data_IF_504053119968
#
_entry.id   IF_504053119968
#
_cell.length_a   1.000
_cell.length_b   1.000
_cell.length_c   1.000
_cell.angle_alpha   90.00
_cell.angle_beta   90.00
_cell.angle_gamma   90.00
#
_symmetry.space_group_name_H-M   'P 1'
#
loop_
_entity.id
_entity.type
_entity.pdbx_description
1 polymer ?
#
# COMPACT_ATOMS: atom_id res chain seq x y z
N UNK A 1 21.08 -11.63 13.44
CA UNK A 1 20.25 -12.24 13.15
C UNK A 1 19.47 -13.02 13.86
N UNK A 2 18.72 -12.12 14.38
CA UNK A 2 18.02 -12.02 15.28
C UNK A 2 16.15 -11.52 14.27
N UNK A 3 16.13 -10.09 13.89
CA UNK A 3 15.04 -9.49 12.94
C UNK A 3 14.73 -9.87 11.98
N UNK A 4 16.06 -10.97 10.92
CA UNK A 4 15.25 -11.97 9.62
C UNK A 4 14.18 -12.73 9.84
N UNK A 5 14.20 -13.55 11.29
CA UNK A 5 13.25 -14.54 12.00
C UNK A 5 12.21 -13.78 12.15
N UNK A 6 12.50 -12.69 12.61
CA UNK A 6 10.57 -12.06 12.91
C UNK A 6 9.88 -11.26 11.88
N UNK A 7 10.41 -11.50 11.10
CA UNK A 7 9.58 -10.99 10.06
C UNK A 7 8.73 -12.48 9.06
N UNK A 8 9.27 -13.33 9.21
CA UNK A 8 8.97 -14.51 8.52
C UNK A 8 7.98 -15.56 9.32
N UNK A 9 7.73 -14.57 10.82
CA UNK A 9 6.64 -15.62 11.35
C UNK A 9 5.09 -14.63 10.91
N UNK A 10 5.66 -13.16 9.92
CA UNK A 10 4.29 -12.28 9.73
C UNK A 10 3.35 -12.13 8.72
N UNK A 11 4.68 -13.33 7.92
CA UNK A 11 4.29 -14.15 6.43
C UNK A 11 3.09 -14.97 6.34
N UNK A 12 2.44 -15.58 7.37
CA UNK A 12 1.73 -16.71 7.67
C UNK A 12 0.95 -16.85 6.59
N UNK A 13 0.83 -17.21 5.53
CA UNK A 13 0.16 -17.27 4.62
C UNK A 13 -0.18 -19.29 4.61
N UNK A 14 -0.95 -19.33 5.58
CA UNK A 14 -1.29 -20.46 5.31
C UNK A 14 -2.68 -20.70 4.67
N UNK A 15 -2.78 -22.13 3.85
CA UNK A 15 -3.98 -22.65 3.30
C UNK A 15 -4.92 -21.61 2.35
N UNK A 16 -4.77 -21.82 0.91
CA UNK A 16 -5.93 -21.08 -0.25
C UNK A 16 -6.29 -22.43 -0.46
N UNK A 17 -7.19 -22.83 0.27
CA UNK A 17 -8.19 -23.94 -0.56
C UNK A 17 -9.08 -22.80 -1.07
N UNK A 18 -9.46 -22.96 -2.78
CA UNK A 18 -10.22 -22.06 -3.94
C UNK A 18 -11.00 -22.07 -3.59
N UNK A 19 -11.69 -21.36 -2.96
CA UNK A 19 -13.18 -20.79 -3.31
C UNK A 19 -13.01 -19.92 -4.03
N UNK A 20 -13.97 -19.22 -4.91
CA UNK A 20 -13.80 -18.26 -5.86
C UNK A 20 -14.05 -17.38 -4.65
N UNK A 21 -15.12 -17.19 -4.12
CA UNK A 21 -14.63 -15.96 -2.85
C UNK A 21 -13.44 -15.79 -1.94
N UNK A 22 -12.55 -16.99 -1.97
CA UNK A 22 -11.97 -16.99 -1.11
C UNK A 22 -10.25 -16.00 -1.97
N UNK A 23 -10.70 -16.11 -3.08
CA UNK A 23 -9.45 -15.11 -4.04
C UNK A 23 -9.91 -13.86 -4.02
N UNK A 24 -10.85 -13.54 -3.89
CA UNK A 24 -11.72 -11.67 -4.01
C UNK A 24 -10.97 -11.42 -2.44
N UNK A 25 -11.70 -12.24 -1.69
CA UNK A 25 -11.12 -11.55 -0.43
C UNK A 25 -9.71 -11.43 0.26
N UNK A 26 -8.58 -12.55 -0.56
CA UNK A 26 -7.40 -12.38 -0.23
C UNK A 26 -6.65 -10.84 -1.27
N UNK A 27 -7.17 -11.04 -2.10
CA UNK A 27 -6.63 -9.99 -2.97
C UNK A 27 -7.07 -8.59 -2.50
N UNK A 28 -8.55 -8.22 -1.88
CA UNK A 28 -9.13 -7.05 -1.47
C UNK A 28 -8.50 -6.85 -0.14
N UNK A 29 -7.99 -7.66 0.92
CA UNK A 29 -7.02 -7.36 1.77
C UNK A 29 -5.10 -7.33 1.79
N UNK A 30 -5.19 -7.77 0.66
CA UNK A 30 -3.90 -7.44 0.14
C UNK A 30 -3.53 -5.94 -1.03
N UNK A 31 -4.39 -5.75 -1.56
CA UNK A 31 -4.71 -4.30 -1.96
C UNK A 31 -4.67 -3.20 -0.81
N UNK A 32 -5.88 -3.84 0.12
CA UNK A 32 -5.96 -2.29 1.33
C UNK A 32 -4.67 -1.95 2.22
N UNK A 33 -3.98 -3.32 2.26
CA UNK A 33 -2.60 -3.34 3.12
C UNK A 33 -1.52 -2.47 2.42
N UNK A 34 -1.63 -2.87 1.17
CA UNK A 34 -0.21 -2.13 0.14
C UNK A 34 -0.77 -0.21 0.25
N UNK A 35 -2.49 -0.38 0.21
CA UNK A 35 -2.64 1.03 0.34
C UNK A 35 -2.24 2.38 1.79
N UNK A 36 -2.66 1.32 2.26
CA UNK A 36 -2.84 1.70 3.93
C UNK A 36 -1.16 2.50 4.39
N UNK A 37 -0.22 1.05 4.00
CA UNK A 37 1.45 1.52 3.87
C UNK A 37 2.07 2.67 3.26
N UNK A 38 1.55 2.15 1.91
CA UNK A 38 1.56 3.00 0.90
C UNK A 38 1.26 4.72 1.50
N UNK A 39 0.06 4.95 1.44
CA UNK A 39 -0.25 6.28 2.29
C UNK A 39 0.44 7.00 3.60
N UNK A 40 0.47 5.87 4.83
CA UNK A 40 1.17 6.11 5.19
C UNK A 40 2.98 6.84 4.95
N UNK A 41 3.71 5.80 4.02
CA UNK A 41 4.70 5.92 3.72
C UNK A 41 4.83 7.63 2.79
N UNK A 42 3.82 7.99 2.37
CA UNK A 42 3.79 8.78 1.53
C UNK A 42 3.70 10.57 2.59
N UNK A 43 2.77 10.34 3.58
CA UNK A 43 2.27 11.02 4.36
C UNK A 43 3.29 11.87 4.78
N UNK A 44 4.23 10.97 5.27
CA UNK A 44 5.88 10.87 6.32
C UNK A 44 6.83 11.78 4.95
N UNK A 45 6.77 11.22 4.02
CA UNK A 45 7.95 11.81 2.90
C UNK A 45 7.72 12.97 2.74
N UNK A 46 6.67 13.36 2.02
CA UNK A 46 5.44 14.53 1.33
C UNK A 46 5.18 15.62 2.65
N UNK A 47 4.83 15.33 3.69
CA UNK A 47 4.11 15.64 4.46
C UNK A 47 2.74 16.12 4.11
N UNK A 48 2.17 15.50 3.17
CA UNK A 48 0.98 15.45 2.77
C UNK A 48 -0.03 15.08 3.71
N UNK A 49 -1.39 14.98 3.81
CA UNK A 49 -2.51 14.53 4.66
C UNK A 49 -2.30 13.15 4.13
N UNK A 50 -2.92 12.69 5.18
CA UNK A 50 -3.07 11.07 5.20
C UNK A 50 -4.26 10.78 4.16
N UNK A 51 -5.34 11.37 4.62
CA UNK A 51 -6.20 11.68 3.14
C UNK A 51 -6.01 11.84 2.00
N UNK A 52 -4.94 12.48 1.40
CA UNK A 52 -4.64 13.48 -0.07
C UNK A 52 -3.44 12.06 -0.52
N UNK A 53 -2.58 11.69 0.79
CA UNK A 53 -1.32 10.60 0.34
C UNK A 53 -2.74 8.82 0.25
N UNK A 54 -3.44 9.00 0.77
CA UNK A 54 -4.64 7.86 0.14
C UNK A 54 -5.17 7.69 -0.77
N UNK A 55 -5.81 9.09 -1.37
CA UNK A 55 -6.01 9.15 -2.96
C UNK A 55 -5.19 9.17 -3.75
N UNK A 56 -3.73 9.45 -3.31
CA UNK A 56 -2.85 9.25 -4.84
C UNK A 56 -2.53 8.07 -4.76
N UNK A 57 -2.59 6.93 -3.79
CA UNK A 57 -2.29 5.91 -4.22
C UNK A 57 -3.79 4.90 -4.38
N UNK A 58 -5.10 4.94 -3.65
CA UNK A 58 -5.83 4.62 -4.75
C UNK A 58 -6.06 5.30 -6.55
N UNK A 59 -5.83 6.46 -6.54
CA UNK A 59 -5.95 6.50 -7.99
C UNK A 59 -4.75 5.71 -8.87
N UNK A 60 -3.45 5.92 -8.18
CA UNK A 60 -2.22 4.68 -8.78
C UNK A 60 -3.04 3.51 -8.82
N UNK A 61 -3.38 2.80 -8.07
CA UNK A 61 -3.69 1.61 -8.13
C UNK A 61 -4.78 1.11 -8.82
N UNK A 62 -5.58 2.18 -9.06
CA UNK A 62 -6.89 2.24 -9.69
C UNK A 62 -6.18 1.99 -11.31
N UNK A 63 -5.27 2.93 -11.39
CA UNK A 63 -4.85 3.33 -12.79
C UNK A 63 -5.33 4.28 -13.63
N UNK A 64 -6.11 5.31 -12.49
CA UNK A 64 -7.43 6.39 -12.92
C UNK A 64 -6.50 7.37 -13.11
N UNK A 65 -5.16 7.64 -12.24
CA UNK A 65 -4.44 8.42 -12.60
C UNK A 65 -3.96 10.06 -13.47
N UNK A 66 -5.20 10.49 -12.37
CA UNK A 66 -5.64 11.87 -12.63
C UNK A 66 -4.62 12.82 -13.06
N UNK A 67 -3.12 12.52 -12.81
CA UNK A 67 -2.05 13.69 -12.30
C UNK A 67 -1.67 14.86 -11.45
N UNK A 68 -3.05 15.09 -10.51
CA UNK A 68 -2.93 15.86 -10.02
C UNK A 68 -1.97 15.94 -8.27
N UNK A 69 -1.83 15.01 -8.24
CA UNK A 69 -1.20 14.22 -7.46
C UNK A 69 -0.03 13.98 -7.78
N UNK A 70 1.08 14.38 -7.83
CA UNK A 70 2.56 13.64 -8.27
C UNK A 70 3.26 13.10 -7.10
N UNK A 71 3.77 11.84 -6.67
CA UNK A 71 5.02 11.89 -5.57
C UNK A 71 6.44 12.25 -6.25
N UNK A 72 7.54 12.50 -4.87
CA UNK A 72 8.28 13.01 -5.37
C UNK A 72 8.96 14.30 -5.84
N UNK A 73 7.89 15.20 -5.84
CA UNK A 73 7.75 17.53 -6.11
C UNK A 73 8.49 17.56 -4.96
N UNK A 74 8.77 17.52 -3.84
CA UNK A 74 9.14 17.52 -2.78
C UNK A 74 10.26 17.61 -2.40
N UNK A 75 11.38 16.13 -2.80
CA UNK A 75 12.46 15.60 -2.25
C UNK A 75 13.14 15.91 -3.99
N UNK A 76 12.88 16.80 -5.15
CA UNK A 76 13.29 16.91 -6.13
C UNK A 76 13.57 18.60 -6.30
N UNK A 77 12.86 19.34 -5.38
CA UNK A 77 12.95 20.96 -5.53
C UNK A 77 14.09 21.17 -4.16
N UNK A 78 14.36 20.17 -3.17
CA UNK A 78 16.13 20.78 -2.21
C UNK A 78 16.52 20.52 -2.60
#
# INVERSE_FOLDING_TARGET
>A
MYHICRVKRFLGCGNTEATEVNQLMVTGTLSAVVMTTGAAVFSKYEGWSYLDSFYYCFITLTTIGFGDFVALQVICSI
#
